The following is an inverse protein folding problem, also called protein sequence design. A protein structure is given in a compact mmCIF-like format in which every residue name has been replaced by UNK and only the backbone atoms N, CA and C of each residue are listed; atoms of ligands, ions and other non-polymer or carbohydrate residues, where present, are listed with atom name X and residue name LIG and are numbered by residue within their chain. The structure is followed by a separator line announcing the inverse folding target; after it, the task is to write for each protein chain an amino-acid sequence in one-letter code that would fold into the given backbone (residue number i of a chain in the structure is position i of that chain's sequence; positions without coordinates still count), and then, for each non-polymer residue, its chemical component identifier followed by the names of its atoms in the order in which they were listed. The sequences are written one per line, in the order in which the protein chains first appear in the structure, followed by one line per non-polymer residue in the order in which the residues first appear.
data_IF_838813053674
#
_entry.id   IF_838813053674
#
_cell.length_a   1.000
_cell.length_b   1.000
_cell.length_c   1.000
_cell.angle_alpha   90.00
_cell.angle_beta   90.00
_cell.angle_gamma   90.00
#
_symmetry.space_group_name_H-M   'P 1'
#
loop_
_entity.id
_entity.type
_entity.pdbx_description
1 polymer ?
#
# COMPACT_ATOMS: atom_id res chain seq x y z
N UNK A 1 -17.23 42.26 -9.48
CA UNK A 1 -18.51 41.65 -9.46
C UNK A 1 -18.92 41.65 -7.87
N UNK A 2 -19.56 41.76 -7.20
CA UNK A 2 -19.48 41.71 -5.83
C UNK A 2 -20.83 40.95 -5.46
N UNK A 3 -20.53 39.46 -4.46
CA UNK A 3 -21.69 38.63 -4.32
C UNK A 3 -21.93 38.86 -2.92
N UNK A 4 -22.71 39.09 -2.09
CA UNK A 4 -23.14 38.63 -1.08
C UNK A 4 -22.84 37.10 -0.02
N UNK A 5 -22.38 37.50 1.23
CA UNK A 5 -22.39 36.17 1.81
C UNK A 5 -23.18 34.98 1.49
N UNK A 6 -24.37 35.30 1.27
CA UNK A 6 -25.69 34.43 1.04
C UNK A 6 -25.29 34.28 -0.28
N UNK A 7 -24.95 34.88 -1.40
CA UNK A 7 -24.85 34.23 -2.48
C UNK A 7 -24.07 33.54 -3.02
N UNK A 8 -22.53 33.81 -1.93
CA UNK A 8 -21.39 32.73 -2.14
C UNK A 8 -21.56 31.16 -1.41
N UNK A 9 -22.68 31.26 0.21
CA UNK A 9 -23.13 30.06 -0.15
C UNK A 9 -23.94 29.33 -1.07
N UNK A 10 -24.96 30.19 -1.47
CA UNK A 10 -25.56 29.16 -2.65
C UNK A 10 -24.75 28.69 -3.86
N UNK A 11 -23.96 29.70 -4.13
CA UNK A 11 -23.12 28.91 -4.78
C UNK A 11 -22.06 27.70 -4.88
N UNK A 12 -22.13 27.85 -3.29
CA UNK A 12 -21.22 26.52 -2.61
C UNK A 12 -21.88 25.64 -2.74
N UNK A 13 -23.35 25.71 -2.43
CA UNK A 13 -24.22 24.59 -2.43
C UNK A 13 -24.28 24.01 -3.58
N UNK A 14 -24.52 25.42 -4.60
CA UNK A 14 -24.48 24.28 -6.21
C UNK A 14 -22.94 23.57 -6.60
N UNK A 15 -22.09 24.05 -6.23
CA UNK A 15 -20.90 23.33 -6.84
C UNK A 15 -21.11 22.15 -5.98
N UNK A 16 -21.67 21.65 -4.70
CA UNK A 16 -21.22 20.72 -4.08
C UNK A 16 -22.80 19.79 -4.58
N UNK A 17 -23.59 20.22 -5.00
CA UNK A 17 -24.66 19.38 -5.71
C UNK A 17 -24.45 18.75 -6.36
N UNK A 18 -23.40 19.86 -7.58
CA UNK A 18 -22.66 18.72 -9.17
C UNK A 18 -21.74 17.99 -8.86
N UNK A 19 -20.74 17.97 -7.98
CA UNK A 19 -19.76 17.48 -7.79
C UNK A 19 -20.45 16.00 -7.04
N UNK A 20 -21.53 15.94 -6.09
CA UNK A 20 -22.39 14.94 -5.75
C UNK A 20 -23.25 14.33 -6.64
N UNK A 21 -23.85 14.96 -7.59
CA UNK A 21 -24.32 14.32 -8.59
C UNK A 21 -23.45 13.76 -9.84
N UNK A 22 -22.09 14.17 -9.80
CA UNK A 22 -21.38 13.18 -10.36
C UNK A 22 -20.78 12.50 -9.85
N UNK A 23 -20.26 12.32 -9.08
CA UNK A 23 -19.91 11.50 -8.00
C UNK A 23 -20.71 10.01 -7.68
N UNK A 24 -21.72 10.44 -7.14
CA UNK A 24 -23.06 9.41 -6.77
C UNK A 24 -23.33 9.15 -7.51
N UNK A 25 -24.39 9.59 -8.74
CA UNK A 25 -25.07 9.34 -9.80
C UNK A 25 -24.55 9.16 -11.28
N UNK A 26 -22.98 9.16 -11.32
CA UNK A 26 -22.01 8.99 -12.53
C UNK A 26 -22.82 9.71 -13.83
N UNK A 27 -23.07 11.57 -13.60
CA UNK A 27 -24.22 11.74 -14.36
C UNK A 27 -23.58 12.08 -15.18
N UNK A 28 -23.52 11.92 -16.35
CA UNK A 28 -22.80 12.48 -17.94
C UNK A 28 -22.77 13.80 -18.17
N UNK A 29 -21.63 14.67 -18.18
CA UNK A 29 -21.83 15.67 -18.85
C UNK A 29 -23.07 16.38 -19.28
N UNK A 30 -23.35 16.01 -20.13
CA UNK A 30 -25.11 16.25 -20.95
C UNK A 30 -26.25 16.78 -19.76
N UNK A 31 -25.93 15.73 -19.18
CA UNK A 31 -27.03 15.56 -18.52
C UNK A 31 -27.37 16.63 -17.08
N UNK A 32 -25.56 16.95 -16.59
CA UNK A 32 -25.02 17.64 -15.68
C UNK A 32 -25.49 19.23 -15.68
N UNK A 33 -25.59 19.62 -17.45
CA UNK A 33 -25.79 20.66 -17.82
C UNK A 33 -26.95 21.01 -18.21
N UNK A 34 -28.22 20.01 -18.26
CA UNK A 34 -29.37 20.13 -18.29
C UNK A 34 -29.90 20.26 -16.78
N UNK A 35 -29.60 19.52 -16.33
CA UNK A 35 -29.55 19.64 -14.75
C UNK A 35 -29.59 21.44 -13.93
N UNK A 36 -28.02 21.54 -14.22
CA UNK A 36 -27.95 22.67 -14.11
C UNK A 36 -28.55 24.14 -14.81
N UNK A 37 -29.09 23.83 -16.15
CA UNK A 37 -30.37 24.62 -16.49
C UNK A 37 -31.57 24.64 -15.64
N UNK A 38 -32.08 23.27 -15.47
CA UNK A 38 -33.28 23.73 -14.84
C UNK A 38 -33.12 23.68 -13.33
N UNK A 39 -31.98 24.27 -12.60
CA UNK A 39 -32.50 24.50 -11.46
C UNK A 39 -31.49 26.18 -11.67
N UNK A 40 -30.88 26.32 -13.11
CA UNK A 40 -30.94 27.78 -13.41
C UNK A 40 -32.37 28.63 -14.13
N UNK A 41 -33.03 27.49 -13.99
CA UNK A 41 -34.28 28.25 -15.00
C UNK A 41 -35.36 28.15 -13.88
N UNK A 42 -35.61 27.69 -12.73
CA UNK A 42 -36.29 28.07 -12.10
C UNK A 42 -36.07 29.26 -10.98
N UNK A 43 -35.90 29.88 -11.52
CA UNK A 43 -35.45 31.78 -11.75
C UNK A 43 -36.52 32.63 -12.67
N UNK A 44 -37.37 31.71 -13.34
CA UNK A 44 -38.44 32.11 -14.00
C UNK A 44 -39.91 31.93 -12.78
N UNK A 45 -40.83 32.75 -13.28
CA UNK A 45 -41.78 32.77 -12.67
C UNK A 45 -43.06 31.04 -13.24
N UNK A 46 -42.23 29.96 -12.53
CA UNK A 46 -43.86 29.32 -11.95
C UNK A 46 -43.59 27.92 -11.44
N UNK A 47 -43.81 27.84 -9.70
CA UNK A 47 -44.96 26.81 -10.07
C UNK A 47 -44.13 25.46 -9.36
N UNK A 48 -43.30 25.21 -8.56
CA UNK A 48 -43.40 24.35 -7.47
C UNK A 48 -42.83 24.52 -6.20
N UNK A 49 -43.69 24.26 -4.93
CA UNK A 49 -43.75 24.45 -3.65
C UNK A 49 -42.83 23.34 -2.88
N UNK A 50 -41.92 24.75 -2.14
CA UNK A 50 -41.19 23.33 -1.59
C UNK A 50 -39.32 23.51 -2.06
N UNK A 51 -38.64 24.67 -2.23
CA UNK A 51 -37.26 24.79 -2.17
C UNK A 51 -37.09 26.65 -2.28
N UNK A 52 -36.63 27.01 -1.12
CA UNK A 52 -36.11 28.43 -0.89
C UNK A 52 -35.54 28.88 -1.41
N UNK A 53 -35.73 30.06 -2.52
CA UNK A 53 -34.59 30.87 -3.33
C UNK A 53 -33.63 30.57 -3.83
N UNK A 54 -33.68 30.16 -5.03
CA UNK A 54 -32.58 29.83 -6.15
C UNK A 54 -32.54 31.62 -7.16
N UNK A 55 -33.39 32.22 -6.46
CA UNK A 55 -33.83 33.46 -7.01
C UNK A 55 -33.13 34.89 -6.76
N UNK A 56 -31.78 34.87 -5.97
CA UNK A 56 -30.99 34.84 -5.49
C UNK A 56 -29.69 35.91 -6.85
N UNK A 57 -29.79 35.37 -7.68
CA UNK A 57 -28.83 35.83 -8.53
C UNK A 57 -29.53 37.04 -9.42
N UNK A 58 -28.96 37.84 -9.98
CA UNK A 58 -29.22 38.84 -11.08
C UNK A 58 -29.00 37.74 -12.22
N UNK A 59 -29.42 38.66 -13.64
CA UNK A 59 -28.58 37.79 -14.60
C UNK A 59 -27.74 37.45 -15.12
N UNK A 60 -26.77 38.92 -14.87
CA UNK A 60 -25.61 39.21 -15.45
C UNK A 60 -24.75 37.78 -14.11
N UNK A 61 -25.00 37.83 -12.74
CA UNK A 61 -24.33 37.22 -11.64
C UNK A 61 -25.03 35.22 -12.13
N UNK A 62 -25.99 35.25 -12.69
CA UNK A 62 -26.22 33.92 -12.75
C UNK A 62 -25.16 33.57 -14.27
N UNK A 63 -25.11 34.45 -15.06
CA UNK A 63 -23.94 34.00 -16.62
C UNK A 63 -23.11 34.49 -16.28
N UNK A 64 -22.18 35.04 -15.16
CA UNK A 64 -20.98 34.64 -14.47
C UNK A 64 -20.60 33.76 -13.97
N UNK A 65 -21.77 33.04 -12.95
CA UNK A 65 -21.45 31.67 -12.56
C UNK A 65 -21.24 30.46 -13.68
N UNK A 66 -22.68 30.60 -14.47
CA UNK A 66 -22.26 29.66 -16.00
C UNK A 66 -20.85 29.59 -16.17
N UNK A 67 -20.73 30.73 -16.87
CA UNK A 67 -19.45 31.10 -17.11
C UNK A 67 -17.89 30.21 -16.49
N UNK A 68 -18.25 30.55 -15.29
CA UNK A 68 -17.31 30.24 -14.17
C UNK A 68 -16.85 28.47 -14.21
N UNK A 69 -18.35 28.10 -13.92
CA UNK A 69 -18.56 26.47 -14.33
C UNK A 69 -17.92 26.05 -15.18
N UNK A 70 -18.25 26.67 -16.66
CA UNK A 70 -17.73 26.24 -17.65
C UNK A 70 -16.30 25.99 -18.12
N UNK A 71 -15.62 26.89 -17.49
CA UNK A 71 -14.33 26.85 -17.95
C UNK A 71 -13.63 25.89 -16.47
N UNK A 72 -14.27 26.13 -15.25
CA UNK A 72 -13.85 25.26 -13.84
C UNK A 72 -14.30 23.79 -14.24
N UNK A 73 -15.25 23.39 -14.28
CA UNK A 73 -16.09 22.11 -13.80
C UNK A 73 -16.18 21.32 -14.92
N UNK A 74 -16.99 22.08 -15.82
CA UNK A 74 -16.95 21.42 -17.34
C UNK A 74 -16.12 20.67 -18.14
N UNK A 75 -15.23 22.16 -18.56
CA UNK A 75 -13.80 22.08 -19.40
C UNK A 75 -12.95 21.15 -18.62
N UNK A 76 -12.96 20.34 -17.44
CA UNK A 76 -12.39 19.24 -15.98
C UNK A 76 -12.65 18.03 -16.41
N UNK A 77 -14.66 17.83 -16.92
CA UNK A 77 -15.32 17.13 -16.36
C UNK A 77 -14.51 15.58 -16.66
N UNK A 78 -13.53 15.28 -17.13
CA UNK A 78 -13.38 13.95 -17.66
C UNK A 78 -12.24 13.31 -16.46
N UNK A 79 -11.93 14.85 -16.34
CA UNK A 79 -10.80 14.83 -14.49
C UNK A 79 -11.64 14.48 -13.65
N UNK A 80 -12.68 15.11 -13.48
CA UNK A 80 -13.24 14.26 -12.26
C UNK A 80 -14.05 13.61 -12.02
N UNK A 81 -14.36 13.03 -13.32
CA UNK A 81 -14.69 11.42 -13.14
C UNK A 81 -13.64 10.58 -13.00
N UNK A 82 -12.25 10.58 -13.66
CA UNK A 82 -11.34 10.34 -13.42
C UNK A 82 -11.00 10.15 -11.49
N UNK A 83 -10.74 11.03 -11.36
CA UNK A 83 -10.85 11.15 -9.71
C UNK A 83 -11.54 10.33 -9.21
N UNK A 84 -12.71 10.37 -9.22
CA UNK A 84 -13.52 9.74 -8.89
C UNK A 84 -13.67 7.95 -8.85
N UNK A 85 -13.54 7.83 -9.89
CA UNK A 85 -13.91 6.46 -10.38
C UNK A 85 -12.91 5.52 -10.78
N UNK A 86 -11.49 6.48 -11.08
CA UNK A 86 -10.72 5.38 -11.06
C UNK A 86 -9.94 4.90 -10.29
N UNK A 87 -9.75 3.30 -10.06
CA UNK A 87 -8.63 2.82 -8.80
C UNK A 87 -7.58 3.29 -8.84
N UNK A 88 -7.30 3.66 -7.48
CA UNK A 88 -6.09 4.37 -6.88
C UNK A 88 -5.39 3.29 -6.55
N UNK A 89 -4.28 3.04 -7.14
CA UNK A 89 -3.42 1.50 -6.87
C UNK A 89 -2.86 2.58 -5.16
N UNK A 90 -3.13 1.79 -4.30
CA UNK A 90 -3.11 2.23 -2.85
C UNK A 90 -1.52 1.52 -3.00
N UNK A 91 -0.32 2.46 -2.55
CA UNK A 91 0.76 1.56 -2.79
C UNK A 91 0.58 1.72 -0.78
N UNK A 92 0.74 0.65 -0.14
CA UNK A 92 1.35 -0.01 0.86
C UNK A 92 2.49 0.04 1.30
N UNK A 93 3.50 1.03 1.65
CA UNK A 93 4.23 1.14 2.22
C UNK A 93 4.33 0.25 3.51
N UNK A 94 4.68 -0.98 3.24
CA UNK A 94 4.36 -1.58 5.10
C UNK A 94 6.00 -1.57 5.23
N UNK A 95 6.43 -0.57 6.38
CA UNK A 95 8.14 -1.15 7.25
C UNK A 95 7.58 -1.95 7.99
N UNK A 96 8.21 -3.03 8.20
CA UNK A 96 8.71 -4.12 8.34
C UNK A 96 9.50 -3.95 9.82
N UNK A 97 9.26 -3.52 10.69
CA UNK A 97 10.11 -3.53 12.36
C UNK A 97 10.76 -4.27 12.65
N UNK A 98 11.82 -4.76 12.63
CA UNK A 98 12.63 -6.11 13.18
C UNK A 98 13.01 -5.65 14.85
N UNK A 99 12.77 -5.75 15.67
CA UNK A 99 13.43 -5.25 16.91
C UNK A 99 13.64 -6.85 17.57
N UNK A 100 15.09 -6.39 17.59
CA UNK A 100 15.86 -7.56 18.74
C UNK A 100 15.40 -7.43 19.56
N UNK A 101 14.86 -8.48 20.49
CA UNK A 101 14.13 -8.88 21.63
C UNK A 101 15.25 -9.50 22.77
N UNK A 102 15.73 -8.46 23.53
CA UNK A 102 17.22 -8.42 24.51
C UNK A 102 16.94 -9.99 25.30
N UNK A 103 17.62 -11.07 25.05
CA UNK A 103 17.33 -12.39 25.71
C UNK A 103 17.38 -12.12 27.33
N UNK A 104 16.66 -13.54 27.80
CA UNK A 104 15.96 -13.32 29.36
C UNK A 104 17.66 -13.43 30.41
N UNK A 105 17.76 -12.81 31.54
CA UNK A 105 18.84 -12.15 32.41
C UNK A 105 19.22 -13.97 32.51
N UNK A 106 18.83 -14.97 32.17
CA UNK A 106 19.92 -16.53 32.39
C UNK A 106 20.40 -16.55 30.71
N UNK A 107 20.31 -16.53 29.63
CA UNK A 107 21.29 -16.47 28.97
C UNK A 107 22.29 -16.36 28.77
N UNK A 108 23.21 -17.12 28.17
CA UNK A 108 24.29 -16.33 27.55
C UNK A 108 24.34 -15.36 26.81
N UNK A 109 24.92 -14.38 26.54
CA UNK A 109 24.77 -13.20 25.66
C UNK A 109 26.11 -12.38 25.15
N UNK A 110 26.59 -12.72 23.93
CA UNK A 110 26.45 -13.37 22.99
C UNK A 110 25.92 -14.83 22.95
N UNK A 111 25.22 -15.19 22.13
CA UNK A 111 25.38 -16.95 21.88
C UNK A 111 26.68 -17.57 21.94
N UNK A 112 27.03 -18.84 22.33
CA UNK A 112 27.74 -19.54 21.85
C UNK A 112 28.39 -19.36 20.47
N UNK A 113 29.86 -19.11 20.38
CA UNK A 113 30.04 -19.51 18.96
C UNK A 113 30.17 -18.42 17.90
N UNK A 114 28.87 -17.34 18.64
CA UNK A 114 28.93 -16.30 17.96
C UNK A 114 29.88 -15.49 17.93
N UNK A 115 30.53 -15.11 18.94
CA UNK A 115 32.07 -14.35 18.43
C UNK A 115 32.74 -14.56 17.03
N UNK A 116 32.67 -15.56 17.08
CA UNK A 116 33.71 -16.20 15.49
C UNK A 116 34.65 -17.18 15.85
N UNK A 117 35.04 -17.42 16.80
CA UNK A 117 35.75 -18.66 17.40
C UNK A 117 35.10 -19.79 16.76
N UNK A 118 36.70 -21.12 16.69
CA UNK A 118 36.78 -22.21 16.45
C UNK A 118 36.50 -23.17 17.68
N UNK A 119 35.19 -24.26 17.20
CA UNK A 119 34.55 -24.78 18.27
C UNK A 119 35.64 -25.74 19.14
N UNK A 120 36.94 -26.14 18.44
CA UNK A 120 37.34 -26.74 19.56
C UNK A 120 37.89 -25.77 20.62
N UNK A 121 38.60 -24.62 20.81
CA UNK A 121 38.73 -23.65 21.20
C UNK A 121 37.49 -23.57 22.40
N UNK A 122 36.65 -23.26 22.11
CA UNK A 122 35.14 -22.98 22.66
C UNK A 122 34.89 -24.43 23.44
N UNK A 123 35.47 -25.10 22.97
CA UNK A 123 34.70 -26.87 23.88
C UNK A 123 36.02 -26.80 25.01
N UNK A 124 37.30 -26.11 25.10
CA UNK A 124 38.10 -26.55 25.82
C UNK A 124 38.41 -25.85 26.76
N UNK A 125 37.37 -24.64 26.59
CA UNK A 125 37.55 -23.44 27.82
C UNK A 125 36.23 -23.26 28.58
N UNK A 126 35.29 -23.72 27.51
CA UNK A 126 33.74 -23.73 28.46
C UNK A 126 33.72 -24.61 29.79
N UNK A 127 33.11 -23.94 30.64
CA UNK A 127 32.61 -24.81 31.47
C UNK A 127 31.23 -25.24 31.23
N UNK A 128 31.23 -26.67 31.59
CA UNK A 128 30.26 -27.29 31.26
C UNK A 128 28.95 -27.02 32.24
N UNK A 129 27.58 -25.89 31.52
CA UNK A 129 26.68 -26.09 32.33
C UNK A 129 26.31 -26.58 33.47
N UNK A 130 25.83 -25.91 34.84
CA UNK A 130 25.38 -26.58 35.92
C UNK A 130 24.22 -27.28 35.35
N UNK A 131 24.61 -28.56 35.72
CA UNK A 131 23.15 -29.44 36.09
C UNK A 131 22.09 -28.68 36.54
N UNK A 132 20.98 -28.08 35.80
CA UNK A 132 19.88 -27.52 35.93
C UNK A 132 19.15 -28.75 35.96
N UNK A 133 18.57 -29.30 36.99
CA UNK A 133 17.73 -30.06 37.76
C UNK A 133 16.58 -29.28 37.24
N UNK A 134 16.09 -29.55 36.15
CA UNK A 134 14.99 -28.94 35.18
C UNK A 134 13.56 -29.99 35.69
N UNK A 135 13.30 -29.23 37.27
CA UNK A 135 12.01 -29.81 37.34
C UNK A 135 10.85 -29.12 36.15
N UNK A 136 9.93 -29.95 35.20
CA UNK A 136 9.06 -29.43 34.77
C UNK A 136 7.78 -29.09 35.57
N UNK A 137 7.99 -27.72 35.73
CA UNK A 137 6.83 -27.35 36.61
C UNK A 137 6.34 -26.84 35.40
N UNK A 138 5.03 -27.83 34.93
CA UNK A 138 4.16 -27.21 33.86
C UNK A 138 3.21 -25.99 34.25
N UNK A 139 3.89 -24.71 33.45
CA UNK A 139 2.79 -23.82 33.93
C UNK A 139 1.71 -23.74 32.37
N UNK A 140 0.72 -24.21 32.41
CA UNK A 140 -0.33 -23.77 31.93
C UNK A 140 -0.23 -22.20 31.28
N UNK A 141 -0.04 -21.93 29.93
CA UNK A 141 -0.82 -20.91 29.17
C UNK A 141 -1.57 -21.07 28.17
N UNK A 142 -2.83 -21.08 28.15
CA UNK A 142 -3.81 -20.85 27.19
C UNK A 142 -3.35 -20.19 26.37
N UNK A 143 -2.61 -20.61 25.26
CA UNK A 143 -3.65 -20.10 23.67
C UNK A 143 -4.23 -20.71 22.84
N UNK A 144 -4.73 -20.24 22.40
CA UNK A 144 -5.66 -20.82 21.64
C UNK A 144 -5.34 -21.96 20.28
N UNK A 145 -6.21 -22.57 19.54
CA UNK A 145 -5.92 -23.56 19.56
C UNK A 145 -5.41 -23.39 17.75
N UNK A 146 -4.13 -23.80 17.94
CA UNK A 146 -3.34 -24.10 16.68
C UNK A 146 -3.57 -25.54 16.63
N UNK A 147 -4.12 -25.40 15.23
CA UNK A 147 -4.52 -27.16 14.73
C UNK A 147 -3.11 -28.09 14.56
N UNK A 148 -3.33 -28.67 15.52
CA UNK A 148 -1.95 -29.55 15.08
C UNK A 148 -2.44 -30.86 14.20
N UNK A 149 -1.67 -30.49 13.37
CA UNK A 149 -1.86 -31.37 12.20
C UNK A 149 -1.07 -32.63 12.33
N UNK A 150 -1.36 -33.85 12.85
CA UNK A 150 -0.45 -34.80 13.49
C UNK A 150 1.02 -35.06 11.73
N UNK A 151 2.04 -34.81 12.66
CA UNK A 151 3.52 -35.62 12.12
C UNK A 151 2.78 -37.09 11.09
N UNK A 152 2.76 -36.86 9.84
CA UNK A 152 3.46 -38.00 9.32
C UNK A 152 4.75 -38.38 9.02
N UNK A 153 5.03 -39.11 9.55
CA UNK A 153 6.10 -40.57 9.37
C UNK A 153 6.57 -40.05 8.05
N UNK A 154 7.04 -39.48 7.45
CA UNK A 154 7.71 -39.11 6.50
C UNK A 154 9.39 -39.35 6.91
N UNK A 155 10.14 -40.14 6.56
CA UNK A 155 11.26 -40.72 6.39
C UNK A 155 11.87 -40.07 5.49
N UNK A 156 11.62 -38.27 5.62
CA UNK A 156 12.15 -37.11 4.39
C UNK A 156 14.03 -37.06 4.80
N UNK A 157 14.92 -38.34 4.09
CA UNK A 157 16.43 -38.19 3.71
C UNK A 157 16.44 -36.98 3.37
N UNK A 158 17.24 -36.32 4.51
CA UNK A 158 17.67 -34.81 4.08
C UNK A 158 18.63 -34.89 2.89
N UNK A 159 17.37 -34.36 1.77
CA UNK A 159 18.43 -34.28 0.19
C UNK A 159 19.47 -33.92 0.22
N UNK A 160 20.46 -33.51 1.15
CA UNK A 160 21.84 -33.18 1.17
C UNK A 160 22.90 -34.50 1.64
N UNK A 161 21.64 -35.25 2.22
CA UNK A 161 23.09 -37.11 2.09
C UNK A 161 23.46 -36.93 1.16
N UNK A 162 24.81 -36.67 1.26
CA UNK A 162 25.54 -37.49 0.20
C UNK A 162 26.75 -36.45 -0.31
N UNK A 163 26.26 -35.13 -0.65
CA UNK A 163 26.75 -33.71 -0.70
C UNK A 163 28.18 -33.28 0.78
N UNK A 164 29.04 -33.72 -0.07
CA UNK A 164 30.41 -33.00 0.80
C UNK A 164 30.77 -31.66 0.74
N UNK A 165 31.33 -30.85 1.43
CA UNK A 165 31.63 -29.58 1.13
C UNK A 165 32.35 -29.03 -0.15
N UNK A 166 33.34 -30.19 -0.47
CA UNK A 166 34.35 -30.20 -2.04
C UNK A 166 33.07 -30.48 -3.35
N UNK A 167 31.75 -30.78 -3.13
CA UNK A 167 31.42 -30.81 -4.37
C UNK A 167 30.75 -29.76 -4.45
N UNK A 168 30.23 -28.63 -3.49
CA UNK A 168 29.93 -27.38 -3.09
C UNK A 168 31.01 -26.65 -3.76
N UNK A 169 32.04 -26.70 -3.15
CA UNK A 169 33.39 -25.84 -3.69
C UNK A 169 33.28 -26.04 -5.47
N UNK A 170 33.57 -27.00 -5.64
CA UNK A 170 33.53 -27.72 -6.72
C UNK A 170 32.37 -26.78 -7.71
N UNK A 171 30.82 -27.02 -7.69
CA UNK A 171 30.07 -26.34 -8.12
C UNK A 171 30.14 -24.97 -8.60
N UNK A 172 30.49 -24.67 -7.38
CA UNK A 172 30.30 -22.49 -6.75
C UNK A 172 31.85 -21.93 -8.20
N UNK A 173 32.88 -22.65 -8.02
CA UNK A 173 34.21 -22.72 -8.57
C UNK A 173 34.07 -22.61 -10.41
N UNK A 174 32.96 -23.85 -10.85
CA UNK A 174 32.75 -24.12 -11.90
C UNK A 174 31.55 -22.84 -12.57
N UNK A 175 30.58 -22.71 -11.51
CA UNK A 175 29.86 -21.52 -12.16
C UNK A 175 30.45 -19.55 -12.06
N UNK A 176 31.11 -19.50 -11.32
CA UNK A 176 32.40 -18.23 -11.04
C UNK A 176 32.79 -18.34 -12.74
N UNK A 177 33.35 -19.34 -12.90
CA UNK A 177 34.80 -18.88 -13.69
C UNK A 177 33.45 -19.00 -15.32
N UNK A 178 32.39 -20.19 -15.38
CA UNK A 178 31.07 -19.72 -16.59
C UNK A 178 31.24 -18.02 -16.41
N UNK A 179 30.44 -18.00 -15.83
CA UNK A 179 30.31 -16.34 -15.55
C UNK A 179 32.00 -15.41 -16.10
N UNK A 180 32.71 -15.48 -15.48
CA UNK A 180 33.06 -14.73 -15.60
C UNK A 180 33.76 -15.05 -17.86
N UNK A 181 33.67 -16.11 -17.94
CA UNK A 181 34.02 -16.49 -19.29
C UNK A 181 33.27 -15.53 -20.05
N UNK A 182 31.92 -15.64 -19.74
CA UNK A 182 30.59 -15.04 -20.38
C UNK A 182 30.83 -13.57 -20.40
N UNK A 183 31.46 -12.80 -19.69
CA UNK A 183 31.56 -11.58 -19.48
C UNK A 183 32.74 -11.20 -20.69
N UNK A 184 34.09 -11.87 -20.33
CA UNK A 184 35.31 -11.96 -21.26
C UNK A 184 34.80 -12.02 -22.99
N UNK A 185 34.19 -13.02 -23.38
CA UNK A 185 33.87 -13.63 -24.33
C UNK A 185 32.83 -12.48 -25.18
N UNK A 186 32.17 -11.57 -24.63
CA UNK A 186 31.15 -10.45 -25.18
C UNK A 186 31.70 -9.07 -25.60
N UNK A 187 32.90 -9.05 -26.15
CA UNK A 187 33.38 -7.42 -26.62
C UNK A 187 33.18 -7.15 -28.01
N UNK A 188 31.61 -7.37 -28.46
CA UNK A 188 31.09 -6.53 -29.91
C UNK A 188 29.95 -5.03 -28.75
N UNK A 189 30.52 -4.23 -28.63
CA UNK A 189 30.02 -3.02 -29.80
C UNK A 189 28.92 -2.66 -30.18
N UNK A 190 27.62 -2.09 -29.20
CA UNK A 190 26.82 -1.67 -30.00
C UNK A 190 26.86 -0.32 -30.46
N UNK A 191 26.98 0.11 -31.31
CA UNK A 191 27.10 1.62 -32.07
C UNK A 191 26.31 1.71 -33.43
N UNK A 192 25.02 2.36 -33.51
CA UNK A 192 24.47 2.83 -34.18
C UNK A 192 24.85 3.62 -35.97
N UNK A 193 24.08 3.02 -36.66
CA UNK A 193 23.13 4.25 -37.00
C UNK A 193 21.43 3.85 -37.08
#
# INVERSE_FOLDING_TARGET
MDFSIIQYSKFMTLLDMLLHNLKTLHMSLEDSIKWLREVMAEIGPSHSQQNEEWNIFDVKQANAIVDYLKISLFQHYKLYEFLFFSAREEIVIGTEQVIEVVKPAGHPFPDPLEEGISFDIYSTFIEPPPILDMEMKGLNQDQGPEESQPEADTSETDPLVGFTIEDIKLVLGQVTDDILISIQDNPKTTAHP
#
